data_IF_225902198094
#
_entry.id   IF_225902198094
#
_cell.length_a   1.000
_cell.length_b   1.000
_cell.length_c   1.000
_cell.angle_alpha   90.00
_cell.angle_beta   90.00
_cell.angle_gamma   90.00
#
_symmetry.space_group_name_H-M   'P 1'
#
loop_
_entity.id
_entity.type
_entity.pdbx_description
1 polymer ?
#
# COMPACT_ATOMS: atom_id res chain seq x y z
N UNK A 1 22.15 -1.52 10.13
CA UNK A 1 21.56 -1.22 9.39
C UNK A 1 21.49 -0.72 8.65
N UNK A 2 21.90 -0.11 8.62
CA UNK A 2 22.35 0.80 8.10
C UNK A 2 22.17 0.10 6.81
N UNK A 3 22.36 -0.65 5.81
CA UNK A 3 21.59 -1.02 4.40
C UNK A 3 20.83 -1.23 3.98
N UNK A 4 19.58 -0.71 4.39
CA UNK A 4 18.12 -0.91 4.65
C UNK A 4 17.72 -0.32 2.81
N UNK A 5 17.33 -1.18 2.02
CA UNK A 5 17.25 -0.24 0.47
C UNK A 5 15.79 -0.08 0.93
N UNK A 6 15.32 0.49 -0.49
CA UNK A 6 14.27 0.77 -0.69
C UNK A 6 13.23 -0.48 -1.33
N UNK A 7 14.04 -1.67 -1.62
CA UNK A 7 12.64 -2.76 -1.74
C UNK A 7 12.92 -3.26 -0.14
N UNK A 8 13.71 -3.52 0.90
CA UNK A 8 13.59 -3.66 2.25
C UNK A 8 12.44 -2.89 2.79
N UNK A 9 12.62 -1.57 2.70
CA UNK A 9 11.55 -0.98 2.87
C UNK A 9 9.86 -1.44 2.21
N UNK A 10 9.78 -1.57 0.92
CA UNK A 10 8.57 -2.02 0.32
C UNK A 10 7.93 -3.21 1.12
N UNK A 11 8.99 -4.09 1.46
CA UNK A 11 8.44 -5.56 1.90
C UNK A 11 8.46 -4.90 3.55
N UNK A 12 9.00 -4.51 4.32
CA UNK A 12 8.15 -4.16 5.49
C UNK A 12 6.61 -3.42 5.64
N UNK A 13 7.07 -2.09 4.43
CA UNK A 13 5.86 -1.70 4.10
C UNK A 13 4.29 -2.52 4.03
N UNK A 14 4.77 -3.61 3.09
CA UNK A 14 3.94 -4.83 2.58
C UNK A 14 3.52 -5.83 3.76
N UNK A 15 4.37 -5.96 4.82
CA UNK A 15 4.35 -6.03 6.09
C UNK A 15 3.15 -5.71 7.18
N UNK A 16 3.24 -4.41 7.06
CA UNK A 16 2.56 -3.37 7.76
C UNK A 16 1.28 -4.09 7.35
N UNK A 17 0.84 -3.28 5.93
CA UNK A 17 -0.69 -3.80 5.00
C UNK A 17 -0.91 -4.86 5.45
N UNK A 18 -0.29 -6.01 5.59
CA UNK A 18 -0.95 -7.47 6.26
C UNK A 18 -1.19 -7.42 7.63
N UNK A 19 -0.76 -6.61 8.46
CA UNK A 19 -1.22 -6.86 9.71
C UNK A 19 -2.45 -5.81 10.08
N UNK A 20 -2.31 -4.93 8.85
CA UNK A 20 -3.62 -3.90 8.98
C UNK A 20 -5.08 -4.61 8.34
N UNK A 21 -4.33 -5.81 7.65
CA UNK A 21 -5.95 -6.54 7.06
C UNK A 21 -6.02 -5.90 5.73
N UNK A 22 -5.00 -5.24 5.08
CA UNK A 22 -5.79 -4.49 4.39
C UNK A 22 -5.13 -5.48 2.56
N UNK A 23 -4.46 -6.65 2.87
CA UNK A 23 -3.43 -7.36 2.03
C UNK A 23 -3.27 -8.88 2.96
N UNK A 24 -3.58 -10.10 2.39
CA UNK A 24 -3.15 -11.29 3.15
C UNK A 24 -1.65 -11.59 2.43
N UNK A 25 -0.57 -10.78 2.16
CA UNK A 25 0.57 -11.57 1.57
C UNK A 25 1.39 -10.57 0.87
N UNK A 26 2.21 -10.79 0.48
CA UNK A 26 3.20 -10.12 -0.41
C UNK A 26 2.35 -10.06 -2.25
N UNK A 27 2.07 -11.75 -2.15
CA UNK A 27 1.96 -11.41 -3.44
C UNK A 27 0.17 -10.72 -3.64
N UNK A 28 -0.86 -10.88 -2.75
CA UNK A 28 -1.77 -9.85 -2.77
C UNK A 28 -1.03 -8.38 -2.52
N UNK A 29 -0.28 -8.00 -2.47
CA UNK A 29 -0.21 -6.97 -2.21
C UNK A 29 0.54 -6.14 -3.62
N UNK A 30 1.31 -7.01 -4.17
CA UNK A 30 1.60 -6.86 -5.29
C UNK A 30 0.70 -6.84 -6.37
N UNK A 31 -0.43 -7.86 -6.46
CA UNK A 31 -1.70 -7.36 -7.41
C UNK A 31 -2.60 -6.51 -7.28
N UNK A 32 -2.68 -6.31 -5.88
CA UNK A 32 -3.51 -5.14 -5.39
C UNK A 32 -2.95 -3.68 -6.01
N UNK A 33 -1.18 -3.59 -6.01
CA UNK A 33 -0.43 -2.49 -6.43
C UNK A 33 -0.86 -2.41 -7.80
N UNK A 34 -0.57 -3.58 -8.64
CA UNK A 34 -0.50 -3.78 -10.20
C UNK A 34 0.63 -4.03 -10.09
N UNK A 35 1.51 -4.47 -9.34
CA UNK A 35 3.28 -5.23 -9.37
C UNK A 35 2.87 -6.47 -10.46
N UNK A 36 3.95 -6.71 -11.05
CA UNK A 36 4.49 -8.20 -11.51
C UNK A 36 4.53 -8.85 -10.41
N UNK A 37 3.73 -10.39 -10.51
CA UNK A 37 4.03 -11.38 -9.40
C UNK A 37 5.36 -11.36 -9.51
N UNK A 38 5.87 -11.48 -8.18
CA UNK A 38 7.15 -11.67 -7.06
C UNK A 38 7.95 -10.64 -7.62
N UNK A 39 7.29 -9.34 -7.81
CA UNK A 39 8.27 -8.20 -8.20
C UNK A 39 9.15 -7.99 -6.87
N UNK A 40 8.80 -8.31 -5.86
CA UNK A 40 9.53 -7.66 -4.81
C UNK A 40 10.97 -8.95 -4.11
N UNK A 41 10.42 -9.97 -4.48
CA UNK A 41 11.28 -11.61 -4.72
C UNK A 41 12.64 -11.36 -5.85
N UNK A 42 12.00 -10.66 -6.89
CA UNK A 42 13.07 -10.94 -8.10
C UNK A 42 13.72 -9.49 -7.75
N UNK A 43 13.57 -8.28 -7.32
CA UNK A 43 14.38 -7.60 -7.04
C UNK A 43 15.42 -7.68 -5.87
N UNK A 44 14.89 -7.78 -4.96
CA UNK A 44 15.48 -8.91 -3.86
C UNK A 44 16.68 -9.48 -4.73
N UNK A 45 16.30 -11.19 -5.07
CA UNK A 45 17.72 -11.85 -5.57
C UNK A 45 18.46 -11.73 -6.63
N UNK A 46 18.27 -10.05 -7.29
CA UNK A 46 18.73 -9.67 -8.17
C UNK A 46 19.50 -8.80 -7.42
N UNK A 47 19.91 -8.30 -6.16
CA UNK A 47 20.45 -7.47 -5.38
C UNK A 47 20.08 -5.90 -5.88
N UNK A 48 18.92 -6.02 -6.16
CA UNK A 48 18.89 -4.33 -6.56
C UNK A 48 18.13 -3.83 -5.69
N UNK A 49 18.68 -2.89 -4.78
CA UNK A 49 18.06 -2.13 -3.63
C UNK A 49 16.74 -0.89 -3.92
N UNK A 50 17.10 -0.51 -5.51
CA UNK A 50 15.71 0.36 -6.01
C UNK A 50 14.57 -0.14 -6.18
N UNK A 51 13.81 0.94 -6.30
CA UNK A 51 12.44 0.17 -6.75
C UNK A 51 12.14 1.94 -8.03
N UNK A 52 11.83 0.87 -9.06
CA UNK A 52 11.18 2.29 -9.78
C UNK A 52 10.32 2.80 -9.55
N UNK A 53 10.34 4.12 -10.14
CA UNK A 53 9.32 5.12 -9.63
C UNK A 53 8.03 5.00 -10.19
N UNK A 54 8.11 4.58 -11.37
CA UNK A 54 6.73 4.03 -11.82
C UNK A 54 6.31 3.25 -11.03
N UNK A 55 6.85 2.05 -10.21
CA UNK A 55 6.36 1.02 -9.39
C UNK A 55 5.85 1.94 -7.88
N UNK A 56 6.70 2.61 -7.53
CA UNK A 56 6.40 3.54 -6.09
C UNK A 56 5.16 4.16 -6.46
N UNK A 57 5.19 4.88 -7.40
CA UNK A 57 3.57 5.45 -7.95
C UNK A 57 2.71 4.60 -7.92
N UNK A 58 2.80 3.27 -8.28
CA UNK A 58 1.47 2.37 -8.30
C UNK A 58 1.05 1.97 -6.79
N UNK A 59 2.67 1.85 -6.34
CA UNK A 59 2.09 1.17 -4.78
C UNK A 59 1.28 3.05 -3.92
N UNK A 60 2.01 4.09 -4.05
CA UNK A 60 1.81 5.50 -3.80
C UNK A 60 -0.01 5.51 -3.68
N UNK A 61 -0.41 5.01 -5.24
CA UNK A 61 -1.64 5.30 -5.42
C UNK A 61 -3.10 4.61 -5.23
N UNK A 62 -2.38 3.56 -4.72
CA UNK A 62 -3.25 1.85 -3.96
C UNK A 62 -3.16 3.05 -2.14
N UNK A 63 -2.14 2.98 -1.49
CA UNK A 63 -1.42 3.33 -0.23
C UNK A 63 -1.44 4.68 -0.42
N UNK A 64 -2.38 5.53 -0.11
CA UNK A 64 -2.36 6.82 -0.22
C UNK A 64 -1.26 7.47 1.11
N UNK A 65 -1.29 6.63 2.23
CA UNK A 65 -0.94 6.67 3.68
C UNK A 65 0.86 6.43 3.57
N UNK A 66 1.25 5.61 2.88
CA UNK A 66 2.85 5.71 2.41
C UNK A 66 3.43 7.07 2.57
N UNK A 67 4.72 6.99 3.31
CA UNK A 67 5.09 8.26 3.22
C UNK A 67 6.46 7.78 2.23
N UNK A 68 6.54 8.61 1.11
CA UNK A 68 6.89 7.48 -0.39
C UNK A 68 9.21 8.39 -0.22
N UNK A 69 8.36 9.56 0.62
CA UNK A 69 10.25 9.81 1.34
C UNK A 69 10.75 8.80 2.16
N UNK A 70 10.23 8.26 3.11
CA UNK A 70 10.55 7.40 3.53
C UNK A 70 11.00 5.99 2.87
N UNK A 71 10.22 5.40 2.45
CA UNK A 71 10.59 4.50 1.40
C UNK A 71 11.40 4.83 0.47
N UNK A 72 11.86 5.90 -0.18
CA UNK A 72 12.72 5.98 -1.15
C UNK A 72 14.45 6.51 -0.15
N UNK A 73 13.96 7.05 1.24
CA UNK A 73 15.60 8.01 2.05
C UNK A 73 14.98 6.95 3.09
N UNK A 74 14.56 6.19 3.51
CA UNK A 74 14.81 5.47 5.20
C UNK A 74 14.05 6.79 5.74
N UNK A 75 14.45 7.93 5.58
CA UNK A 75 13.67 9.05 6.66
C UNK A 75 12.73 9.13 7.01
N UNK A 76 11.68 9.41 8.08
CA UNK A 76 10.31 9.66 8.71
C UNK A 76 9.95 8.56 8.95
N UNK A 77 9.07 8.10 9.02
CA UNK A 77 7.57 7.42 9.06
C UNK A 77 7.33 6.37 8.14
N UNK A 78 7.45 5.67 8.37
CA UNK A 78 6.95 4.17 7.27
C UNK A 78 5.18 5.16 6.67
N UNK A 79 4.67 5.35 7.54
CA UNK A 79 3.07 5.62 7.25
C UNK A 79 2.96 7.26 7.50
N UNK A 80 2.38 7.58 6.86
CA UNK A 80 1.96 9.45 7.03
C UNK A 80 1.46 9.77 8.38
N UNK A 81 1.68 10.28 9.33
CA UNK A 81 0.98 10.93 10.46
C UNK A 81 -0.50 10.11 10.68
N UNK A 82 -0.79 9.48 11.44
CA UNK A 82 -2.21 9.20 11.89
C UNK A 82 -2.97 10.55 12.12
N UNK A 83 -2.94 11.35 11.80
CA UNK A 83 -3.63 12.85 12.15
C UNK A 83 -5.34 12.36 12.26
N UNK A 84 -5.22 13.46 13.10
CA UNK A 84 -7.08 13.43 13.03
C UNK A 84 -7.34 13.65 11.47
N UNK A 85 -6.70 14.38 10.54
CA UNK A 85 -6.89 14.48 9.03
C UNK A 85 -6.82 13.51 8.32
N UNK A 86 -5.53 12.10 8.47
CA UNK A 86 -5.44 11.19 8.10
C UNK A 86 -6.52 10.25 8.02
N UNK A 87 -7.09 10.12 9.48
CA UNK A 87 -8.05 9.55 10.54
C UNK A 87 -9.13 9.57 9.34
N UNK A 88 -10.08 11.17 9.53
CA UNK A 88 -10.75 11.24 8.69
C UNK A 88 -10.77 10.71 7.20
N UNK A 89 -9.61 10.93 6.42
CA UNK A 89 -9.74 10.56 4.76
C UNK A 89 -10.00 9.31 5.04
N UNK A 90 -9.70 8.39 5.89
CA UNK A 90 -9.85 6.79 5.55
C UNK A 90 -10.80 6.57 5.86
N UNK A 91 -11.51 7.26 6.93
CA UNK A 91 -12.72 6.81 7.26
C UNK A 91 -14.17 7.62 6.20
N UNK A 92 -13.37 8.14 5.68
CA UNK A 92 -14.55 9.12 4.28
C UNK A 92 -14.64 7.80 3.31
N UNK A 93 -13.41 7.58 2.80
CA UNK A 93 -13.14 6.28 1.86
C UNK A 93 -13.74 4.97 2.45
N UNK A 94 -13.56 4.90 3.34
CA UNK A 94 -14.44 3.28 3.70
C UNK A 94 -16.32 4.04 3.70
N UNK A 95 -16.19 5.02 4.07
CA UNK A 95 -17.83 5.27 4.29
C UNK A 95 -18.33 5.38 2.72
N UNK A 96 -17.29 5.78 1.73
CA UNK A 96 -17.62 6.16 0.34
C UNK A 96 -18.09 4.68 -0.21
N UNK A 97 -16.99 3.56 0.05
CA UNK A 97 -17.18 1.84 -0.26
C UNK A 97 -18.23 1.38 0.30
N UNK A 98 -18.68 1.85 1.75
CA UNK A 98 -19.80 1.57 1.97
C UNK A 98 -20.84 1.77 1.48
N UNK A 99 -21.27 2.63 1.25
CA UNK A 99 -22.35 3.34 0.56
C UNK A 99 -22.77 2.80 -0.72
N UNK A 100 -21.30 2.59 -1.50
CA UNK A 100 -21.82 1.96 -2.74
C UNK A 100 -22.00 0.51 -2.87
N UNK A 101 -21.88 -0.05 -1.63
CA UNK A 101 -22.05 -1.62 -1.78
C UNK A 101 -23.58 -1.08 -1.31
N UNK A 102 -23.77 -0.37 -0.52
CA UNK A 102 -25.45 -0.39 0.04
C UNK A 102 -26.37 0.05 -1.06
N UNK A 103 -25.75 0.97 -1.98
CA UNK A 103 -26.60 1.43 -3.03
C UNK A 103 -26.93 0.16 -4.34
N UNK A 104 -25.28 -0.78 -4.27
CA UNK A 104 -25.55 -2.08 -4.90
C UNK A 104 -26.87 -2.47 -4.61
N UNK A 105 -26.92 -3.00 -3.38
CA UNK A 105 -27.84 -4.24 -2.96
C UNK A 105 -29.25 -3.47 -2.90
N UNK A 106 -29.46 -2.27 -2.88
CA UNK A 106 -30.69 -1.74 -2.97
C UNK A 106 -31.04 -1.75 -4.37
N UNK A 107 -30.33 -1.76 -5.21
CA UNK A 107 -30.55 -1.36 -6.72
C UNK A 107 -30.64 -3.09 -7.55
N UNK A 108 -30.24 -4.03 -6.31
CA UNK A 108 -30.35 -5.62 -6.90
C UNK A 108 -31.57 -6.33 -6.91
N UNK A 109 -31.87 -5.26 -5.20
CA UNK A 109 -33.08 -6.01 -4.64
C UNK A 109 -34.22 -5.30 -4.99
N UNK A 110 -34.52 -4.30 -5.64
CA UNK A 110 -35.35 -3.86 -6.18
C UNK A 110 -35.84 -4.59 -7.61
N UNK A 111 -35.20 -4.91 -8.28
CA UNK A 111 -35.25 -5.72 -9.37
C UNK A 111 -36.07 -6.95 -9.14
#
# INVERSE_FOLDING_TARGET
MENQTAIDRLKLFAKWARSKGYVKGETSFEAYCGLSPRYMYNLKQNGKGCVGSDKIALVAMKFPMLNVRWLCTGEGRMVEDETTASEDFKKAIWHIEELREAVRKIAFSNN
#
